data_IF_639103371263
#
_entry.id   IF_639103371263
#
_cell.length_a   1.000
_cell.length_b   1.000
_cell.length_c   1.000
_cell.angle_alpha   90.00
_cell.angle_beta   90.00
_cell.angle_gamma   90.00
#
_symmetry.space_group_name_H-M   'P 1'
#
loop_
_entity.id
_entity.type
_entity.pdbx_description
1 polymer ?
#
# COMPACT_ATOMS: atom_id res chain seq x y z
N UNK A 1 37.44 -32.90 -92.55
CA UNK A 1 36.08 -32.57 -91.52
C UNK A 1 36.04 -30.91 -90.92
N UNK A 2 35.38 -30.21 -91.10
CA UNK A 2 35.76 -29.13 -90.81
C UNK A 2 34.30 -28.67 -89.89
N UNK A 3 34.61 -28.46 -88.76
CA UNK A 3 33.29 -28.34 -87.61
C UNK A 3 32.98 -26.83 -87.76
N UNK A 4 32.26 -26.12 -88.10
CA UNK A 4 31.66 -25.04 -88.19
C UNK A 4 31.00 -24.72 -86.97
N UNK A 5 31.74 -23.64 -86.09
CA UNK A 5 31.51 -23.12 -84.67
C UNK A 5 30.10 -22.02 -85.51
N UNK A 6 29.17 -22.10 -84.34
CA UNK A 6 27.98 -20.66 -84.72
C UNK A 6 28.40 -19.92 -83.92
N UNK A 7 28.86 -19.12 -83.91
CA UNK A 7 28.66 -17.84 -82.91
C UNK A 7 27.07 -17.18 -82.69
N UNK A 8 27.26 -16.84 -81.33
CA UNK A 8 26.14 -17.22 -80.62
C UNK A 8 25.96 -15.14 -80.48
N UNK A 9 25.18 -14.89 -81.10
CA UNK A 9 24.75 -13.00 -81.50
C UNK A 9 24.30 -12.99 -80.27
N UNK A 10 25.29 -12.39 -79.11
CA UNK A 10 24.93 -11.63 -77.90
C UNK A 10 24.02 -9.94 -78.21
N UNK A 11 22.97 -10.07 -77.91
CA UNK A 11 22.05 -9.16 -77.67
C UNK A 11 23.25 -7.76 -77.46
N UNK A 12 22.94 -6.95 -77.97
CA UNK A 12 23.47 -5.56 -77.52
C UNK A 12 22.75 -4.77 -76.24
N UNK A 13 23.47 -5.25 -75.16
CA UNK A 13 22.06 -4.57 -74.19
C UNK A 13 22.06 -2.89 -74.66
N UNK A 14 20.97 -2.44 -74.41
CA UNK A 14 20.38 -0.84 -74.59
C UNK A 14 21.11 -0.16 -73.39
N UNK A 15 22.34 0.70 -73.62
CA UNK A 15 22.93 1.35 -72.64
C UNK A 15 21.92 2.83 -71.99
N UNK A 16 21.99 2.73 -70.91
CA UNK A 16 21.62 3.43 -70.11
C UNK A 16 21.08 5.08 -70.56
N UNK A 17 20.37 5.71 -70.60
CA UNK A 17 20.61 7.53 -71.02
C UNK A 17 20.76 8.04 -70.09
N UNK A 18 21.34 9.45 -70.18
CA UNK A 18 22.17 10.01 -69.04
C UNK A 18 20.58 10.34 -67.70
N UNK A 19 19.74 10.45 -68.58
CA UNK A 19 18.47 11.36 -68.00
C UNK A 19 17.93 10.27 -67.02
N UNK A 20 18.18 9.11 -67.26
CA UNK A 20 17.62 7.64 -66.69
C UNK A 20 17.96 7.30 -65.27
N UNK A 21 19.99 7.30 -65.54
CA UNK A 21 20.83 7.74 -64.57
C UNK A 21 20.54 8.37 -63.55
N UNK A 22 20.21 10.02 -63.86
CA UNK A 22 19.59 10.95 -62.92
C UNK A 22 18.78 11.06 -62.12
N UNK A 23 17.52 10.52 -62.58
CA UNK A 23 16.14 10.21 -62.62
C UNK A 23 16.33 8.74 -60.90
N UNK A 24 17.04 7.55 -61.32
CA UNK A 24 17.66 6.41 -60.49
C UNK A 24 18.55 7.11 -59.72
N UNK A 25 19.23 7.93 -59.55
CA UNK A 25 20.20 8.71 -58.66
C UNK A 25 19.19 9.18 -57.92
N UNK A 26 18.29 10.79 -58.07
CA UNK A 26 17.71 11.02 -57.50
C UNK A 26 16.80 10.44 -56.24
N UNK A 27 16.15 9.09 -57.42
CA UNK A 27 15.56 8.67 -56.52
C UNK A 27 16.24 7.49 -55.05
N UNK A 28 16.91 6.97 -55.87
CA UNK A 28 18.06 6.44 -54.89
C UNK A 28 18.55 7.68 -53.53
N UNK A 29 18.70 8.63 -53.71
CA UNK A 29 19.05 9.90 -53.14
C UNK A 29 17.84 9.67 -51.55
N UNK A 30 16.78 10.19 -51.99
CA UNK A 30 15.53 10.36 -51.76
C UNK A 30 15.33 9.30 -50.78
N UNK A 31 15.01 7.78 -51.04
CA UNK A 31 14.63 6.50 -50.76
C UNK A 31 15.92 6.80 -49.37
N UNK A 32 17.45 6.61 -50.12
CA UNK A 32 18.14 6.50 -48.78
C UNK A 32 18.09 7.64 -47.52
N UNK A 33 17.40 8.72 -47.63
CA UNK A 33 16.85 9.68 -46.63
C UNK A 33 16.17 9.30 -45.83
N UNK A 34 14.82 8.97 -46.95
CA UNK A 34 13.56 8.15 -45.66
C UNK A 34 14.27 7.25 -45.05
N UNK A 35 14.78 6.14 -45.50
CA UNK A 35 14.99 4.98 -44.76
C UNK A 35 16.00 5.61 -43.80
N UNK A 36 16.81 6.31 -43.89
CA UNK A 36 17.45 7.08 -42.68
C UNK A 36 16.72 7.40 -41.68
N UNK A 37 15.91 7.91 -42.02
CA UNK A 37 14.85 8.75 -40.80
C UNK A 37 14.34 7.22 -40.14
N UNK A 38 13.65 6.86 -40.54
CA UNK A 38 12.75 5.47 -40.33
C UNK A 38 13.44 4.98 -39.35
N UNK A 39 15.13 4.55 -39.85
CA UNK A 39 15.92 3.57 -38.40
C UNK A 39 15.95 4.66 -37.15
N UNK A 40 16.72 5.64 -37.69
CA UNK A 40 16.78 6.75 -36.55
C UNK A 40 15.67 6.85 -35.62
N UNK A 41 14.53 6.80 -35.73
CA UNK A 41 13.16 7.59 -35.15
C UNK A 41 13.07 5.79 -34.37
N UNK A 42 13.12 4.18 -35.05
CA UNK A 42 12.71 3.13 -34.55
C UNK A 42 14.04 2.96 -33.51
N UNK A 43 15.36 3.65 -34.03
CA UNK A 43 16.61 3.34 -32.68
C UNK A 43 15.90 4.10 -31.16
N UNK A 44 15.55 5.55 -31.13
CA UNK A 44 15.08 6.05 -30.29
C UNK A 44 14.13 5.58 -29.46
N UNK A 45 13.19 4.94 -30.64
CA UNK A 45 12.11 4.40 -29.39
C UNK A 45 12.75 2.77 -28.86
N UNK A 46 13.42 2.70 -29.49
CA UNK A 46 13.85 1.08 -29.09
C UNK A 46 14.89 1.18 -27.70
N UNK A 47 15.32 2.69 -28.13
CA UNK A 47 16.36 3.22 -26.16
C UNK A 47 15.61 3.44 -25.40
N UNK A 48 14.41 4.53 -25.90
CA UNK A 48 13.07 4.39 -24.76
C UNK A 48 12.68 3.34 -24.16
N UNK A 49 12.50 2.85 -24.97
CA UNK A 49 11.69 1.08 -24.38
C UNK A 49 12.23 0.62 -23.40
N UNK A 50 13.80 0.36 -23.35
CA UNK A 50 14.92 -0.15 -23.06
C UNK A 50 15.11 0.26 -21.49
N UNK A 51 14.92 1.30 -21.71
CA UNK A 51 15.10 2.84 -20.06
C UNK A 51 13.88 2.31 -19.28
N UNK A 52 12.86 2.12 -20.16
CA UNK A 52 11.74 2.23 -19.34
C UNK A 52 11.75 0.61 -18.90
N UNK A 53 12.00 -0.42 -19.41
CA UNK A 53 11.94 -1.67 -19.05
C UNK A 53 12.88 -1.61 -17.88
N UNK A 54 14.31 -1.02 -17.95
CA UNK A 54 15.16 -0.91 -16.94
C UNK A 54 14.75 -0.42 -15.45
N UNK A 55 13.49 0.54 -15.72
CA UNK A 55 13.06 1.43 -14.89
C UNK A 55 12.47 0.73 -13.87
N UNK A 56 11.10 -0.19 -14.74
CA UNK A 56 10.45 -0.83 -14.01
C UNK A 56 11.10 -2.30 -13.57
N UNK A 57 12.05 -2.75 -13.98
CA UNK A 57 12.75 -3.64 -13.37
C UNK A 57 13.49 -3.64 -11.93
N UNK A 58 13.97 -2.34 -12.09
CA UNK A 58 14.48 -1.86 -10.61
C UNK A 58 13.47 -1.54 -9.21
N UNK A 59 12.21 -0.70 -10.52
CA UNK A 59 11.01 -0.47 -9.22
C UNK A 59 10.74 -1.80 -8.70
N UNK A 60 10.31 -3.23 -9.44
CA UNK A 60 10.08 -4.56 -9.37
C UNK A 60 11.11 -4.98 -7.77
N UNK A 61 12.29 -5.45 -8.31
CA UNK A 61 13.38 -5.48 -7.24
C UNK A 61 13.09 -4.54 -6.04
N UNK A 62 13.15 -3.05 -5.95
CA UNK A 62 12.74 -2.07 -4.93
C UNK A 62 11.51 -3.33 -4.02
N UNK A 63 10.73 -3.21 -4.72
CA UNK A 63 9.25 -3.59 -4.14
C UNK A 63 9.27 -5.23 -3.59
N UNK A 64 10.15 -5.71 -4.16
CA UNK A 64 11.05 -7.53 -3.26
C UNK A 64 11.43 -7.06 -2.47
N UNK A 65 12.56 -6.40 -2.04
CA UNK A 65 13.43 -6.37 -1.23
C UNK A 65 12.65 -5.49 -0.06
N UNK A 66 11.63 -4.66 -0.53
CA UNK A 66 10.92 -3.65 0.85
C UNK A 66 10.15 -5.29 1.50
N UNK A 67 9.51 -5.38 0.67
CA UNK A 67 8.18 -6.45 0.85
C UNK A 67 8.97 -7.66 1.84
N UNK A 68 9.85 -8.61 1.22
CA UNK A 68 10.48 -9.40 2.02
C UNK A 68 11.05 -9.26 3.53
N UNK A 69 11.47 -7.70 3.72
CA UNK A 69 11.92 -7.14 4.76
C UNK A 69 10.76 -6.67 5.72
N UNK A 70 9.66 -6.14 5.63
CA UNK A 70 8.80 -5.73 6.13
C UNK A 70 7.95 -6.13 6.72
N UNK A 71 8.11 -7.52 5.53
CA UNK A 71 6.89 -8.95 6.22
C UNK A 71 8.13 -9.69 7.34
N UNK A 72 9.26 -9.83 6.91
CA UNK A 72 10.40 -10.30 8.04
C UNK A 72 10.21 -10.14 9.42
N UNK A 73 9.95 -8.34 9.67
CA UNK A 73 10.27 -7.90 10.86
C UNK A 73 9.21 -8.00 11.93
N UNK A 74 9.57 -7.65 12.89
CA UNK A 74 8.62 -7.99 14.53
C UNK A 74 8.11 -6.61 14.65
N UNK A 75 8.55 -5.48 14.04
CA UNK A 75 7.85 -4.15 14.30
C UNK A 75 8.66 -2.85 13.78
N UNK A 76 8.03 -1.70 13.50
CA UNK A 76 8.70 -1.05 13.32
C UNK A 76 9.55 -0.12 14.48
N UNK A 77 10.75 0.34 14.32
CA UNK A 77 11.49 1.28 15.27
C UNK A 77 11.06 2.43 14.73
N UNK A 78 11.08 3.57 14.20
CA UNK A 78 10.97 4.69 13.42
C UNK A 78 10.83 4.60 11.91
N UNK A 79 9.75 5.50 12.13
CA UNK A 79 9.91 6.12 10.35
C UNK A 79 10.13 7.26 10.28
N UNK A 80 11.33 7.98 9.21
CA UNK A 80 11.73 9.31 9.57
C UNK A 80 11.90 9.48 8.13
N UNK A 81 10.71 10.75 7.28
CA UNK A 81 10.77 11.29 5.97
C UNK A 81 11.69 9.66 4.90
N UNK A 82 12.55 9.82 4.18
CA UNK A 82 13.75 8.59 4.09
C UNK A 82 14.36 7.74 4.40
N UNK A 83 13.79 7.52 5.77
CA UNK A 83 14.30 6.70 6.66
C UNK A 83 13.18 5.54 7.19
N UNK A 84 13.82 4.22 7.55
CA UNK A 84 12.49 2.98 7.87
C UNK A 84 13.60 2.28 8.56
N UNK A 85 13.70 2.00 10.07
CA UNK A 85 14.02 1.57 10.97
C UNK A 85 13.08 0.14 11.23
N UNK A 86 13.36 -1.14 10.88
CA UNK A 86 12.74 -2.51 11.37
C UNK A 86 12.96 -3.07 12.39
N UNK A 87 12.73 -3.60 13.21
CA UNK A 87 12.88 -4.64 14.23
C UNK A 87 13.28 -5.70 14.01
N UNK A 88 13.39 -6.60 13.66
CA UNK A 88 14.23 -8.17 13.48
C UNK A 88 14.32 -8.84 14.41
N UNK A 89 13.56 -10.16 14.25
CA UNK A 89 14.01 -11.32 15.41
C UNK A 89 15.08 -12.10 15.25
N UNK A 90 15.77 -12.24 14.47
CA UNK A 90 17.28 -12.15 14.24
C UNK A 90 18.47 -11.00 14.50
N UNK A 91 18.85 -11.30 15.62
CA UNK A 91 19.53 -10.52 16.25
C UNK A 91 20.75 -10.02 15.52
N UNK A 92 21.38 -10.79 14.43
CA UNK A 92 22.59 -10.20 13.25
C UNK A 92 21.72 -9.45 12.26
N UNK A 93 20.84 -8.99 11.98
CA UNK A 93 19.86 -8.45 10.93
C UNK A 93 19.24 -6.96 11.92
N UNK A 94 19.10 -7.04 13.16
CA UNK A 94 18.48 -5.88 14.32
C UNK A 94 19.23 -4.96 14.09
N UNK A 95 18.78 -3.76 14.27
CA UNK A 95 17.20 -3.19 13.17
C UNK A 95 18.19 -3.71 11.98
N UNK A 96 17.13 -3.47 10.57
CA UNK A 96 17.23 -3.52 9.53
C UNK A 96 17.22 -1.77 9.35
N UNK A 97 17.74 -1.06 8.54
CA UNK A 97 17.31 0.19 8.06
C UNK A 97 17.88 0.61 6.33
N UNK A 98 16.48 0.72 6.12
CA UNK A 98 17.04 1.65 4.59
C UNK A 98 16.82 2.75 4.97
N UNK A 99 18.11 3.95 4.01
CA UNK A 99 18.01 5.30 3.83
C UNK A 99 18.19 5.23 2.62
N UNK A 100 18.02 6.62 2.02
CA UNK A 100 18.24 7.51 1.41
C UNK A 100 19.25 8.59 1.07
N UNK A 101 20.70 8.17 0.62
CA UNK A 101 21.15 9.78 0.48
C UNK A 101 22.07 9.30 -0.94
N UNK A 102 22.21 11.02 -1.63
CA UNK A 102 22.84 11.19 -2.91
C UNK A 102 22.27 10.31 -3.59
N UNK A 103 21.06 9.63 -4.25
CA UNK A 103 20.21 9.36 -4.77
C UNK A 103 20.62 7.86 -4.93
N UNK A 104 21.21 7.17 -3.84
CA UNK A 104 21.31 5.91 -3.52
C UNK A 104 20.42 5.61 -2.25
N UNK A 105 19.80 4.54 -2.22
CA UNK A 105 19.19 3.89 -1.45
C UNK A 105 20.01 2.38 -0.99
N UNK A 106 20.50 2.85 0.00
CA UNK A 106 21.07 1.82 0.90
C UNK A 106 20.50 1.10 1.87
N UNK A 107 20.46 -0.36 2.32
CA UNK A 107 19.63 -1.23 3.19
C UNK A 107 20.96 -1.82 4.30
N UNK A 108 20.74 -1.69 5.31
CA UNK A 108 22.07 -2.16 6.38
C UNK A 108 21.10 -3.15 7.42
N UNK A 109 21.87 -4.01 7.61
CA UNK A 109 21.53 -5.43 8.98
C UNK A 109 22.34 -5.13 9.75
N UNK A 110 21.92 -5.02 11.09
CA UNK A 110 22.63 -4.67 12.27
C UNK A 110 23.86 -3.66 12.22
N UNK A 111 24.69 -4.26 12.85
CA UNK A 111 25.82 -3.36 12.70
C UNK A 111 26.85 -3.54 11.35
N UNK A 112 26.53 -4.74 10.38
CA UNK A 112 26.69 -4.64 9.15
C UNK A 112 26.87 -3.30 8.00
N UNK A 113 27.78 -3.60 7.07
CA UNK A 113 28.12 -2.80 6.43
C UNK A 113 27.22 -2.19 5.12
N UNK A 114 26.50 -1.22 5.30
CA UNK A 114 25.42 -1.12 3.96
C UNK A 114 25.20 -1.49 2.73
N UNK A 115 24.75 -1.80 2.59
CA UNK A 115 24.89 -2.40 1.07
C UNK A 115 23.74 -1.71 0.23
N UNK A 116 24.18 -1.44 -0.92
CA UNK A 116 23.61 -0.48 -1.88
C UNK A 116 22.40 -1.30 -2.92
N UNK A 117 21.27 -0.88 -2.99
CA UNK A 117 20.39 -1.53 -3.91
C UNK A 117 20.47 -1.08 -5.32
N UNK A 118 20.90 0.24 -5.48
CA UNK A 118 20.61 0.42 -6.79
C UNK A 118 21.90 1.28 -7.50
N UNK A 119 22.61 1.59 -8.79
CA UNK A 119 23.44 2.07 -9.56
C UNK A 119 22.76 3.57 -9.72
N UNK A 120 23.43 4.07 -8.97
CA UNK A 120 23.20 5.67 -9.40
C UNK A 120 23.63 6.29 -10.46
N UNK A 121 25.00 5.78 -11.25
CA UNK A 121 25.62 5.99 -12.60
C UNK A 121 24.19 5.66 -13.61
N UNK A 122 23.32 4.64 -13.45
CA UNK A 122 22.38 4.18 -13.74
C UNK A 122 21.27 4.80 -13.82
N UNK A 123 20.73 4.43 -13.01
CA UNK A 123 19.48 4.75 -12.05
C UNK A 123 19.70 5.68 -11.16
N UNK A 124 19.25 7.20 -10.88
CA UNK A 124 19.23 7.39 -9.66
C UNK A 124 18.04 7.47 -8.61
N UNK A 125 17.78 6.92 -7.57
CA UNK A 125 16.76 7.21 -6.51
C UNK A 125 16.49 8.94 -6.27
N UNK A 126 15.45 9.55 -6.78
CA UNK A 126 15.77 10.79 -6.57
C UNK A 126 14.11 11.22 -5.49
N UNK A 127 13.53 9.96 -4.94
CA UNK A 127 12.93 10.53 -3.85
C UNK A 127 12.47 8.85 -3.25
N UNK A 128 12.36 9.05 -2.20
CA UNK A 128 11.94 7.78 -1.62
C UNK A 128 11.73 8.53 -0.08
N UNK A 129 10.23 7.66 0.31
CA UNK A 129 9.46 8.39 1.28
C UNK A 129 8.77 7.28 2.05
N UNK A 130 8.84 7.23 3.35
CA UNK A 130 8.06 6.08 4.12
C UNK A 130 7.28 6.81 4.68
N UNK A 131 6.07 6.11 4.78
CA UNK A 131 4.94 6.73 5.72
C UNK A 131 4.22 6.09 6.11
N UNK A 132 3.54 5.62 7.35
CA UNK A 132 2.91 4.69 8.13
C UNK A 132 1.07 4.88 7.76
N UNK A 133 0.92 4.15 7.08
CA UNK A 133 -0.62 3.72 7.12
C UNK A 133 -1.53 2.83 7.56
N UNK A 134 -2.86 2.99 7.24
CA UNK A 134 -3.57 1.61 8.19
C UNK A 134 -3.62 0.79 7.07
N UNK A 135 -3.31 -0.65 7.82
CA UNK A 135 -3.27 -1.54 7.47
C UNK A 135 -4.44 -2.24 6.44
N UNK A 136 -4.04 -2.82 5.12
CA UNK A 136 -5.35 -3.55 5.00
C UNK A 136 -5.80 -5.05 4.49
N UNK A 137 -5.23 -5.35 6.00
CA UNK A 137 -5.74 -6.30 6.98
C UNK A 137 -6.15 -6.06 8.29
N UNK A 138 -7.66 -7.11 8.48
CA UNK A 138 -7.66 -6.63 10.12
C UNK A 138 -7.29 -8.29 10.55
N UNK A 139 -7.38 -7.40 12.17
CA UNK A 139 -6.91 -8.43 13.27
C UNK A 139 -8.34 -8.94 13.97
N UNK A 140 -9.50 -8.60 13.89
CA UNK A 140 -10.99 -8.68 13.90
C UNK A 140 -11.02 -10.15 13.70
N UNK A 141 -11.51 -11.49 14.24
CA UNK A 141 -11.79 -12.57 13.97
C UNK A 141 -13.18 -12.71 13.28
N UNK A 142 -12.71 -13.99 12.12
CA UNK A 142 -13.51 -14.11 11.18
C UNK A 142 -14.95 -15.30 11.99
N UNK A 143 -14.82 -15.20 13.02
CA UNK A 143 -16.30 -15.40 13.73
C UNK A 143 -17.42 -14.75 14.31
N UNK A 144 -16.42 -13.98 15.22
CA UNK A 144 -16.60 -13.13 16.39
C UNK A 144 -16.34 -11.74 15.59
N UNK A 145 -17.36 -10.77 15.20
CA UNK A 145 -17.01 -9.95 14.42
C UNK A 145 -18.05 -8.58 14.23
N UNK A 146 -19.02 -9.18 15.09
CA UNK A 146 -20.57 -8.05 14.88
C UNK A 146 -20.58 -7.34 16.51
N UNK A 147 -21.27 -6.21 16.36
CA UNK A 147 -21.80 -5.38 17.37
C UNK A 147 -23.38 -5.79 16.82
N UNK A 148 -24.16 -5.14 17.96
CA UNK A 148 -25.88 -4.81 17.54
C UNK A 148 -25.99 -3.68 18.33
N UNK A 149 -27.24 -2.84 17.51
CA UNK A 149 -28.02 -1.89 17.82
C UNK A 149 -29.56 -2.22 17.36
N UNK A 150 -30.32 -1.35 18.48
CA UNK A 150 -31.57 -1.94 18.26
C UNK A 150 -32.71 -1.01 17.15
N UNK A 151 -31.50 -0.01 16.82
CA UNK A 151 -32.38 1.11 15.75
C UNK A 151 -31.24 0.91 14.31
N UNK A 152 -30.23 0.17 14.35
CA UNK A 152 -29.60 -0.05 12.65
C UNK A 152 -28.99 -1.21 12.67
N UNK A 153 -29.91 -2.23 13.53
CA UNK A 153 -29.28 -3.62 13.43
C UNK A 153 -27.50 -4.20 13.63
N UNK A 154 -26.98 -4.99 12.59
CA UNK A 154 -25.55 -5.46 12.75
C UNK A 154 -25.09 -4.52 12.25
N UNK A 155 -23.81 -4.27 12.88
CA UNK A 155 -22.42 -3.96 12.90
C UNK A 155 -21.49 -4.49 12.09
N UNK A 156 -20.53 -4.96 11.42
CA UNK A 156 -19.41 -5.84 11.03
C UNK A 156 -18.28 -4.91 11.10
N UNK A 157 -17.02 -5.61 12.39
CA UNK A 157 -15.70 -5.00 12.31
C UNK A 157 -14.64 -5.58 11.71
N UNK A 158 -15.09 -7.02 10.40
CA UNK A 158 -14.11 -7.78 9.85
C UNK A 158 -14.93 -7.55 8.18
N UNK A 159 -15.52 -6.84 7.90
CA UNK A 159 -16.24 -7.04 6.46
C UNK A 159 -15.22 -6.57 5.38
N UNK A 160 -15.53 -7.14 4.12
CA UNK A 160 -14.54 -6.77 3.41
C UNK A 160 -14.14 -5.37 3.38
N UNK A 161 -13.00 -4.91 3.53
CA UNK A 161 -12.28 -3.48 3.39
C UNK A 161 -13.05 -2.66 4.69
N UNK A 162 -13.26 -3.24 5.70
CA UNK A 162 -13.01 -2.58 7.33
C UNK A 162 -11.49 -2.73 7.45
N UNK A 163 -10.86 -3.47 7.38
CA UNK A 163 -9.44 -3.35 8.06
C UNK A 163 -9.12 -2.52 9.42
N UNK A 164 -10.11 -2.95 10.26
CA UNK A 164 -10.04 -2.58 11.41
C UNK A 164 -9.06 -3.48 11.85
N UNK A 165 -8.18 -2.79 12.70
CA UNK A 165 -6.78 -2.93 13.75
C UNK A 165 -7.36 -2.94 15.23
N UNK A 166 -7.18 -3.69 16.22
CA UNK A 166 -7.07 -3.38 17.30
C UNK A 166 -5.97 -3.40 18.17
N UNK A 167 -5.27 -2.38 18.85
CA UNK A 167 -3.72 -2.33 19.58
C UNK A 167 -3.68 -4.06 20.51
N UNK A 168 -2.91 -5.00 20.10
CA UNK A 168 -2.61 -6.17 21.89
C UNK A 168 -3.13 -5.94 23.29
N UNK A 169 -2.51 -3.90 23.38
CA UNK A 169 -2.96 -3.55 24.80
C UNK A 169 -3.30 -2.39 24.71
N UNK A 170 -2.60 -1.06 24.38
CA UNK A 170 -2.71 0.26 24.61
C UNK A 170 -2.80 0.98 23.00
N UNK A 171 -3.35 1.99 22.75
CA UNK A 171 -2.88 2.19 21.70
C UNK A 171 -4.41 2.82 20.63
N UNK A 172 -4.31 3.09 19.79
CA UNK A 172 -5.31 3.55 19.16
C UNK A 172 -6.09 2.44 17.92
N UNK A 173 -6.83 2.22 17.82
CA UNK A 173 -8.10 1.02 17.04
C UNK A 173 -8.14 1.88 15.63
N UNK A 174 -7.84 1.14 14.43
CA UNK A 174 -8.07 1.80 13.18
C UNK A 174 -8.91 0.65 12.36
N UNK A 175 -9.25 1.54 10.85
CA UNK A 175 -10.06 1.19 9.92
C UNK A 175 -11.71 1.70 10.55
N UNK A 176 -12.77 0.82 9.59
CA UNK A 176 -13.89 1.18 9.56
C UNK A 176 -14.42 -0.26 10.30
N UNK A 177 -15.92 0.12 11.17
CA UNK A 177 -17.06 -0.87 11.00
C UNK A 177 -17.88 -0.40 10.23
N UNK A 178 -18.31 -1.68 9.64
CA UNK A 178 -19.37 -1.56 8.31
C UNK A 178 -21.14 -1.92 9.09
N UNK A 179 -22.24 -0.92 8.40
CA UNK A 179 -23.47 -0.97 9.15
C UNK A 179 -24.18 -1.76 7.91
N UNK A 180 -24.42 -3.19 8.23
CA UNK A 180 -25.57 -4.32 7.86
C UNK A 180 -26.63 -3.65 6.78
N UNK A 181 -27.64 -2.52 7.38
CA UNK A 181 -28.47 -2.45 7.19
C UNK A 181 -28.62 -1.27 6.12
N UNK A 182 -27.85 -0.37 6.17
CA UNK A 182 -27.75 0.28 4.88
C UNK A 182 -26.61 0.83 4.15
N UNK A 183 -25.41 0.18 4.50
CA UNK A 183 -24.30 -0.22 3.76
C UNK A 183 -23.39 1.33 4.15
N UNK A 184 -23.60 1.96 5.06
CA UNK A 184 -22.32 2.82 5.57
C UNK A 184 -21.47 2.53 6.77
N UNK A 185 -20.46 3.22 6.78
CA UNK A 185 -19.37 2.65 7.25
C UNK A 185 -19.28 3.99 9.05
N UNK A 186 -18.58 3.16 9.98
CA UNK A 186 -17.97 4.20 11.09
C UNK A 186 -16.56 3.80 10.95
N UNK A 187 -16.17 5.21 10.60
CA UNK A 187 -14.28 5.47 10.61
C UNK A 187 -14.09 5.17 12.35
N UNK A 188 -13.14 4.64 12.88
CA UNK A 188 -12.43 4.38 14.37
C UNK A 188 -11.04 5.25 14.35
N UNK A 189 -10.80 5.89 13.59
CA UNK A 189 -9.75 6.75 13.56
C UNK A 189 -9.94 7.89 12.24
N UNK A 190 -9.56 9.01 12.69
CA UNK A 190 -9.03 10.33 11.30
C UNK A 190 -8.06 9.62 10.17
N UNK A 191 -7.03 8.81 10.81
CA UNK A 191 -6.34 8.83 9.60
C UNK A 191 -6.67 7.61 8.76
N UNK A 192 -7.75 6.82 8.96
CA UNK A 192 -8.81 5.94 7.58
C UNK A 192 -9.20 7.05 6.81
N UNK A 193 -9.86 8.42 7.05
CA UNK A 193 -10.64 9.31 6.47
C UNK A 193 -9.76 10.43 5.53
N UNK A 194 -8.40 10.55 6.12
CA UNK A 194 -7.42 11.87 6.18
C UNK A 194 -7.59 13.07 5.94
N UNK A 195 -8.67 12.83 7.54
CA UNK A 195 -9.37 14.26 8.27
C UNK A 195 -8.71 14.89 9.47
N UNK A 196 -7.48 13.73 9.88
CA UNK A 196 -6.88 14.59 11.01
C UNK A 196 -6.45 15.73 11.16
N UNK A 197 -5.95 16.49 9.91
CA UNK A 197 -5.25 17.82 9.54
C UNK A 197 -6.72 18.86 10.27
N UNK A 198 -7.62 18.18 9.92
CA UNK A 198 -8.91 19.44 10.40
C UNK A 198 -9.44 18.96 11.64
N UNK A 199 -9.81 17.69 11.66
CA UNK A 199 -10.65 16.62 12.96
C UNK A 199 -9.89 15.64 13.24
N UNK A 200 -9.13 16.02 14.58
CA UNK A 200 -8.13 14.92 14.98
C UNK A 200 -9.53 13.89 16.30
N UNK A 201 -9.75 12.82 15.61
CA UNK A 201 -11.07 11.62 16.18
C UNK A 201 -10.16 10.16 16.26
N UNK A 202 -10.25 9.83 17.20
CA UNK A 202 -9.83 8.29 17.52
C UNK A 202 -10.95 7.39 18.74
N UNK A 203 -10.53 6.09 18.65
CA UNK A 203 -10.83 5.21 19.41
C UNK A 203 -9.66 4.60 19.94
N UNK A 204 -9.57 4.63 20.95
CA UNK A 204 -8.53 4.31 22.17
C UNK A 204 -8.58 3.29 22.68
N UNK A 205 -7.52 2.21 22.91
CA UNK A 205 -7.47 1.45 24.33
C UNK A 205 -6.47 1.74 25.26
N UNK A 206 -6.40 1.81 26.58
CA UNK A 206 -5.73 1.71 27.14
C UNK A 206 -5.17 0.67 27.84
N UNK A 207 -4.36 0.54 29.02
CA UNK A 207 -3.71 -1.16 29.25
C UNK A 207 -4.80 -2.22 29.70
N UNK A 208 -5.45 -1.57 30.98
CA UNK A 208 -6.54 -2.44 30.85
C UNK A 208 -7.54 -2.76 29.63
N UNK A 209 -7.75 -2.41 28.93
CA UNK A 209 -8.61 -3.08 27.37
C UNK A 209 -9.72 -1.82 27.58
N UNK A 210 -9.76 -0.78 28.65
CA UNK A 210 -11.09 0.14 28.30
C UNK A 210 -10.70 1.14 27.03
N UNK A 211 -11.39 0.83 26.51
CA UNK A 211 -11.30 1.73 25.35
C UNK A 211 -12.61 3.02 25.67
N UNK A 212 -12.00 4.15 25.03
CA UNK A 212 -12.49 5.74 24.83
C UNK A 212 -12.46 6.39 23.62
N UNK A 213 -12.48 7.71 23.40
CA UNK A 213 -12.62 8.50 22.27
C UNK A 213 -14.27 8.33 21.97
N UNK A 214 -14.07 8.97 19.95
CA UNK A 214 -14.96 8.99 19.40
C UNK A 214 -14.26 8.63 18.22
N UNK A 215 -15.51 7.59 17.63
CA UNK A 215 -15.85 7.60 16.01
C UNK A 215 -16.87 7.80 15.22
N UNK A 216 -17.04 8.31 13.84
CA UNK A 216 -17.44 9.16 13.22
C UNK A 216 -18.21 8.10 11.96
N UNK A 217 -19.19 8.13 12.26
CA UNK A 217 -19.98 7.64 10.67
C UNK A 217 -20.53 9.18 9.89
N UNK A 218 -20.79 9.08 8.47
CA UNK A 218 -21.02 10.18 7.97
C UNK A 218 -22.33 10.57 7.94
N UNK A 219 -22.71 8.82 7.93
CA UNK A 219 -24.84 9.26 7.73
C UNK A 219 -25.27 9.16 9.64
N UNK A 220 -24.57 8.65 10.46
CA UNK A 220 -24.79 8.92 12.17
C UNK A 220 -24.11 9.95 12.81
N UNK A 221 -23.48 10.85 12.46
CA UNK A 221 -22.18 11.38 13.06
C UNK A 221 -21.50 10.81 14.41
N UNK A 222 -21.37 11.13 15.65
CA UNK A 222 -20.19 11.00 16.37
C UNK A 222 -20.83 9.92 17.12
N UNK A 223 -20.04 8.82 17.60
CA UNK A 223 -20.10 7.74 18.04
C UNK A 223 -19.29 7.67 19.77
N UNK A 224 -19.53 7.60 21.11
CA UNK A 224 -18.60 7.66 21.68
C UNK A 224 -18.55 6.35 22.58
N UNK A 225 -17.13 5.93 22.64
CA UNK A 225 -16.79 4.41 23.33
C UNK A 225 -16.97 4.39 24.86
N UNK A 226 -16.77 5.74 25.49
CA UNK A 226 -16.90 5.62 26.88
C UNK A 226 -17.38 7.07 27.76
N UNK A 227 -18.47 6.59 28.47
CA UNK A 227 -19.00 8.38 29.21
C UNK A 227 -17.81 9.05 29.37
N UNK A 228 -16.50 9.18 29.74
CA UNK A 228 -15.53 9.81 29.74
C UNK A 228 -15.30 10.72 28.76
N UNK A 229 -15.43 10.17 27.02
CA UNK A 229 -15.75 10.63 26.17
C UNK A 229 -16.04 11.89 25.76
N UNK A 230 -17.77 11.88 26.46
CA UNK A 230 -19.08 12.59 26.56
C UNK A 230 -18.84 13.55 27.73
N UNK A 231 -18.79 13.37 28.85
CA UNK A 231 -19.04 13.99 30.44
C UNK A 231 -19.93 13.65 30.80
N UNK A 232 -20.41 12.17 30.28
CA UNK A 232 -21.90 11.95 30.98
C UNK A 232 -21.60 10.57 32.14
N UNK A 233 -20.45 10.37 32.85
CA UNK A 233 -20.66 9.58 33.55
C UNK A 233 -21.30 9.49 34.91
N UNK A 234 -21.53 10.36 34.95
CA UNK A 234 -22.13 11.05 36.48
C UNK A 234 -23.47 10.61 36.44
N UNK A 235 -24.26 10.64 34.83
CA UNK A 235 -25.60 10.44 34.46
C UNK A 235 -26.01 8.65 34.23
N UNK A 236 -24.74 8.18 33.66
CA UNK A 236 -24.98 7.08 32.84
C UNK A 236 -23.62 6.61 32.60
N UNK A 237 -23.07 5.70 33.43
CA UNK A 237 -22.08 5.04 33.12
C UNK A 237 -21.87 3.86 32.19
N UNK A 238 -21.21 4.10 31.12
CA UNK A 238 -21.12 3.08 30.23
C UNK A 238 -19.59 3.06 29.27
N UNK A 239 -18.91 1.82 28.97
CA UNK A 239 -17.85 2.11 28.47
C UNK A 239 -17.72 0.68 27.66
N UNK A 240 -16.91 0.41 26.24
CA UNK A 240 -16.88 -0.46 25.65
C UNK A 240 -15.59 -1.21 26.69
N UNK A 241 -15.05 -2.37 26.91
CA UNK A 241 -14.08 -3.02 27.03
C UNK A 241 -13.43 -4.07 26.39
N UNK A 242 -12.22 -4.27 26.20
CA UNK A 242 -11.64 -5.44 25.32
C UNK A 242 -10.98 -6.39 26.40
N UNK A 243 -11.22 -7.43 26.51
CA UNK A 243 -10.29 -8.23 27.22
C UNK A 243 -9.03 -8.58 26.68
N UNK A 244 -8.10 -8.35 27.24
CA UNK A 244 -6.32 -8.57 26.80
C UNK A 244 -5.73 -9.66 26.88
N UNK A 245 -6.47 -10.74 27.30
CA UNK A 245 -6.04 -12.35 27.37
C UNK A 245 -7.01 -12.62 26.68
N UNK A 246 -8.37 -12.60 25.87
CA UNK A 246 -9.18 -13.42 25.26
C UNK A 246 -9.59 -12.61 23.96
N UNK A 247 -9.01 -11.38 23.84
CA UNK A 247 -9.48 -10.34 22.49
C UNK A 247 -11.42 -9.91 22.84
N UNK A 248 -12.11 -10.24 23.89
CA UNK A 248 -13.47 -10.40 23.37
C UNK A 248 -13.55 -8.73 23.64
N UNK A 249 -14.30 -8.06 23.14
CA UNK A 249 -15.26 -7.12 23.49
C UNK A 249 -16.22 -7.15 24.79
N UNK A 250 -16.67 -6.04 25.29
CA UNK A 250 -17.90 -6.06 26.03
C UNK A 250 -18.50 -4.79 26.34
N UNK A 251 -19.53 -4.86 26.64
CA UNK A 251 -19.79 -3.17 27.32
C UNK A 251 -20.73 -2.94 25.60
N UNK A 252 -20.57 -1.15 25.78
CA UNK A 252 -21.63 -0.26 25.09
C UNK A 252 -20.77 1.10 24.61
N UNK A 253 -20.85 1.10 23.09
CA UNK A 253 -20.84 2.73 22.70
C UNK A 253 -22.44 3.76 22.87
N UNK A 254 -22.27 4.97 22.64
CA UNK A 254 -23.45 5.35 22.94
C UNK A 254 -23.34 6.78 21.29
N UNK A 255 -24.34 6.57 20.81
CA UNK A 255 -24.64 7.49 19.78
C UNK A 255 -26.11 8.33 19.80
N UNK A 256 -26.09 9.51 19.64
CA UNK A 256 -27.07 10.48 19.80
C UNK A 256 -28.38 9.88 18.52
N UNK A 257 -28.04 9.66 17.48
CA UNK A 257 -28.41 9.50 16.58
C UNK A 257 -28.60 7.48 16.07
N UNK A 258 -27.90 6.71 16.94
CA UNK A 258 -27.98 5.51 16.55
C UNK A 258 -28.79 5.05 18.20
N UNK A 259 -28.37 5.73 19.23
CA UNK A 259 -28.48 5.07 20.49
C UNK A 259 -27.65 4.22 20.80
N UNK A 260 -27.66 3.10 21.82
CA UNK A 260 -26.82 1.81 22.24
C UNK A 260 -26.02 0.78 21.25
N UNK A 261 -24.73 0.74 21.37
CA UNK A 261 -24.18 -0.24 20.58
C UNK A 261 -23.89 -1.25 21.56
N UNK A 262 -24.26 -2.38 21.28
CA UNK A 262 -23.60 -3.57 22.07
C UNK A 262 -22.40 -4.23 21.65
N UNK A 263 -21.28 -5.10 22.55
CA UNK A 263 -20.40 -5.17 21.92
C UNK A 263 -20.36 -6.90 22.42
N UNK A 264 -20.75 -7.33 22.98
CA UNK A 264 -21.71 -9.04 23.80
C UNK A 264 -22.71 -9.28 24.20
N UNK A 265 -22.91 -10.41 23.65
CA UNK A 265 -24.43 -10.48 23.99
C UNK A 265 -24.55 -11.14 25.41
N UNK A 266 -23.27 -11.24 26.35
CA UNK A 266 -23.27 -11.33 28.14
C UNK A 266 -24.03 -10.11 28.43
N UNK A 267 -23.77 -9.22 27.35
CA UNK A 267 -24.39 -8.08 28.15
C UNK A 267 -25.55 -7.14 27.37
N UNK A 268 -25.92 -7.96 26.44
CA UNK A 268 -26.61 -7.35 25.54
C UNK A 268 -28.09 -7.58 25.13
N UNK A 269 -28.76 -8.03 26.42
CA UNK A 269 -30.07 -7.63 26.96
C UNK A 269 -30.60 -6.53 27.41
N UNK A 270 -31.97 -6.19 27.49
CA UNK A 270 -32.37 -5.28 28.66
C UNK A 270 -31.73 -5.28 30.07
N UNK A 271 -31.27 -4.43 30.21
CA UNK A 271 -30.72 -4.23 31.72
C UNK A 271 -29.15 -4.71 31.60
N UNK A 272 -28.70 -4.98 30.72
CA UNK A 272 -26.84 -5.39 30.59
C UNK A 272 -27.11 -7.36 30.80
N UNK A 273 -28.18 -7.52 30.76
CA UNK A 273 -28.47 -9.34 30.47
C UNK A 273 -27.59 -10.15 29.68
N UNK A 274 -27.65 -11.26 30.15
CA UNK A 274 -26.56 -12.37 29.07
C UNK A 274 -28.07 -12.90 28.11
N UNK A 275 -27.37 -12.82 27.25
CA UNK A 275 -28.65 -13.30 26.18
C UNK A 275 -28.09 -14.37 25.09
N UNK A 276 -26.56 -14.98 25.71
CA UNK A 276 -25.56 -15.54 24.44
C UNK A 276 -26.69 -16.98 23.79
N UNK A 277 -26.90 -16.80 24.94
CA UNK A 277 -28.34 -18.39 24.84
C UNK A 277 -28.98 -18.15 23.51
N UNK A 278 -29.70 -17.31 23.31
CA UNK A 278 -30.39 -16.47 22.16
C UNK A 278 -29.48 -16.07 20.72
N UNK A 279 -28.53 -15.42 21.20
CA UNK A 279 -28.30 -14.71 19.94
C UNK A 279 -26.29 -14.74 20.47
N UNK A 280 -25.78 -15.39 20.17
CA UNK A 280 -24.35 -15.88 20.35
C UNK A 280 -23.92 -14.65 19.14
N UNK A 281 -23.17 -13.51 19.98
CA UNK A 281 -22.46 -12.34 19.27
C UNK A 281 -21.29 -11.74 20.11
N UNK A 282 -20.56 -11.21 19.27
CA UNK A 282 -19.50 -10.54 20.08
C UNK A 282 -17.91 -10.09 19.09
N UNK A 283 -17.41 -9.03 19.15
CA UNK A 283 -16.54 -8.72 18.74
C UNK A 283 -15.56 -8.93 18.83
N UNK A 284 -14.45 -9.34 18.61
CA UNK A 284 -13.13 -10.43 19.00
C UNK A 284 -12.20 -9.92 18.47
N UNK A 285 -10.96 -9.73 18.75
CA UNK A 285 -9.58 -9.65 18.12
C UNK A 285 -8.58 -11.10 18.22
N UNK A 286 -8.09 -10.96 16.84
CA UNK A 286 -7.12 -12.03 17.13
C UNK A 286 -5.84 -12.28 17.76
N UNK A 287 -5.83 -10.95 18.90
CA UNK A 287 -4.60 -10.43 19.70
C UNK A 287 -3.20 -11.00 18.60
N UNK A 288 -3.29 -9.88 17.56
CA UNK A 288 -2.39 -9.88 16.25
C UNK A 288 -2.29 -8.47 16.19
N UNK A 289 -0.43 -7.96 16.04
CA UNK A 289 -0.22 -6.46 15.73
C UNK A 289 -0.22 -6.49 14.42
N UNK A 290 -0.40 -5.91 14.08
CA UNK A 290 -0.80 -4.93 12.34
C UNK A 290 -0.36 -3.41 12.27
N UNK A 291 0.88 -3.46 11.48
CA UNK A 291 0.90 -2.33 10.61
C UNK A 291 1.07 -1.95 9.66
N UNK A 292 0.76 -0.85 8.95
CA UNK A 292 1.44 -1.04 7.32
C UNK A 292 2.19 0.05 7.22
N UNK A 293 2.82 0.13 6.06
CA UNK A 293 3.80 1.10 5.33
C UNK A 293 4.24 1.27 4.13
N UNK A 294 3.34 2.62 4.18
CA UNK A 294 3.21 3.17 2.43
C UNK A 294 4.72 3.84 2.04
N UNK A 295 5.12 3.07 1.09
CA UNK A 295 6.63 3.37 0.52
C UNK A 295 6.31 3.84 -0.88
N UNK A 296 6.55 5.29 -1.07
CA UNK A 296 6.64 6.05 -2.36
C UNK A 296 8.03 6.52 -2.89
N UNK A 297 8.31 5.71 -4.11
CA UNK A 297 9.46 6.14 -4.81
C UNK A 297 9.64 6.39 -5.76
N UNK A 298 10.50 7.58 -6.49
CA UNK A 298 10.39 7.81 -7.68
C UNK A 298 12.02 7.31 -8.39
N UNK A 299 12.26 7.27 -9.35
CA UNK A 299 13.73 6.64 -10.26
C UNK A 299 13.80 7.36 -11.24
N UNK A 300 14.72 7.51 -11.64
CA UNK A 300 15.51 8.56 -12.45
C UNK A 300 16.49 7.40 -13.56
N UNK A 301 16.50 7.69 -14.95
CA UNK A 301 17.37 7.23 -15.43
C UNK A 301 18.28 8.23 -15.98
N UNK A 302 19.33 8.03 -15.67
CA UNK A 302 21.00 8.51 -15.47
C UNK A 302 21.61 8.96 -17.12
N UNK A 303 21.03 10.04 -18.02
CA UNK A 303 21.12 10.09 -19.25
C UNK A 303 21.82 11.44 -19.59
N UNK A 304 23.04 11.45 -20.32
CA UNK A 304 23.27 12.42 -20.68
C UNK A 304 22.08 13.01 -22.10
N UNK A 305 21.56 12.43 -22.39
CA UNK A 305 20.53 12.39 -23.62
C UNK A 305 19.09 13.15 -22.83
N UNK A 306 18.86 13.96 -23.09
CA UNK A 306 17.65 14.61 -22.43
C UNK A 306 16.37 13.75 -22.56
N UNK A 307 16.40 13.44 -24.08
CA UNK A 307 15.39 12.22 -24.23
C UNK A 307 15.10 11.16 -23.59
N UNK A 308 15.97 10.85 -22.83
CA UNK A 308 16.52 9.43 -22.35
C UNK A 308 16.45 9.40 -20.83
N UNK A 309 16.35 10.62 -20.31
CA UNK A 309 15.96 10.90 -18.37
C UNK A 309 15.01 10.60 -18.32
N UNK A 310 14.29 9.58 -18.42
CA UNK A 310 12.86 9.34 -17.90
C UNK A 310 13.20 8.99 -16.66
N UNK A 311 12.09 9.72 -15.67
CA UNK A 311 11.83 9.53 -14.37
C UNK A 311 10.16 8.53 -14.43
N UNK A 312 9.91 7.31 -13.56
CA UNK A 312 9.38 6.69 -13.26
C UNK A 312 9.17 6.57 -11.60
N UNK A 313 7.56 6.75 -11.05
CA UNK A 313 7.26 6.71 -9.75
C UNK A 313 6.63 5.43 -9.60
N UNK A 314 6.57 5.07 -8.38
CA UNK A 314 5.38 4.10 -7.68
C UNK A 314 5.34 4.12 -6.36
N UNK A 315 4.16 3.31 -6.13
CA UNK A 315 3.61 3.73 -4.42
C UNK A 315 3.73 1.97 -4.24
N UNK A 316 3.80 1.91 -3.19
CA UNK A 316 3.85 0.22 -2.34
C UNK A 316 3.14 0.71 -0.91
N UNK A 317 2.35 -0.54 -0.48
CA UNK A 317 1.54 -1.03 0.46
C UNK A 317 1.67 -2.09 1.47
N UNK A 318 2.70 -2.09 2.19
CA UNK A 318 3.34 -3.59 3.04
C UNK A 318 2.33 -3.67 4.46
N UNK A 319 1.87 -4.62 4.57
CA UNK A 319 1.20 -5.48 5.87
C UNK A 319 2.43 -5.86 7.03
N UNK A 320 2.31 -5.38 8.20
CA UNK A 320 3.10 -6.33 8.65
C UNK A 320 2.64 -6.82 9.97
N UNK A 321 2.48 -8.19 10.16
CA UNK A 321 1.15 -8.46 11.31
C UNK A 321 2.21 -9.86 11.60
N UNK A 322 2.60 -8.94 13.13
CA UNK A 322 2.99 -10.28 14.15
C UNK A 322 1.71 -10.89 14.86
N UNK A 323 2.16 -12.28 15.38
CA UNK A 323 1.17 -12.78 16.14
C UNK A 323 1.55 -12.12 17.90
N UNK A 324 0.82 -12.36 18.72
CA UNK A 324 1.49 -11.79 20.02
C UNK A 324 2.67 -12.99 20.69
N UNK A 325 3.28 -12.91 21.60
CA UNK A 325 4.14 -13.60 21.93
C UNK A 325 3.60 -13.98 23.47
#
# INVERSE_FOLDING_TARGET
>A
MIKNYKIKNYKKGKGFTLIELLIYTGILVISAGLITNVVQIASRASQKTQVEEELNHQLMVFEEIFRQKIQAAQGINSISGSLLSLQMSDTDKNPTIFTLSDNVVSSQEGEGIPFVLNDSEKIKVTSLVFTPTVPEVTNISNTYHYAWSENIGWIDFAYPGSYVQVPTREGDLLGFAYILSDGSWISLNCLGTDSCSGVDYKVSSDVLGDLSGWAWSEHYGWISFNCLSDNTCSFVNYKVTKNNDTGEFDGYAWSENIGWISFNCKTGGEGQTDICDTSDYKVQDLRMESSAIKVEITLEYNSLKPELAISRSNTFVFNLVTPMK
#
